data_IF_950751367068
#
_entry.id   IF_950751367068
#
_cell.length_a   1.000
_cell.length_b   1.000
_cell.length_c   1.000
_cell.angle_alpha   90.00
_cell.angle_beta   90.00
_cell.angle_gamma   90.00
#
_symmetry.space_group_name_H-M   'P 1'
#
loop_
_entity.id
_entity.type
_entity.pdbx_description
1 polymer ?
#
# COMPACT_ATOMS: atom_id res chain seq x y z
N UNK A 1 28.91 38.78 16.57
CA UNK A 1 28.43 37.90 16.36
C UNK A 1 28.28 37.72 15.13
N UNK A 2 29.02 36.62 14.14
CA UNK A 2 28.92 36.53 13.27
C UNK A 2 29.30 35.02 12.79
N UNK A 3 29.61 34.66 11.52
CA UNK A 3 29.49 33.54 10.96
C UNK A 3 31.12 32.18 10.71
N UNK A 4 32.18 33.39 11.73
CA UNK A 4 33.58 33.04 11.65
C UNK A 4 34.06 32.39 12.74
N UNK A 5 34.26 31.09 12.93
CA UNK A 5 34.77 30.59 14.70
C UNK A 5 36.00 31.39 15.23
N UNK A 6 36.70 32.08 14.64
CA UNK A 6 38.23 32.78 14.81
C UNK A 6 37.95 34.49 14.87
N UNK A 7 36.87 35.09 14.73
CA UNK A 7 36.99 36.17 14.80
C UNK A 7 37.11 36.86 16.14
N UNK A 8 38.46 37.58 15.88
CA UNK A 8 38.76 38.74 16.86
C UNK A 8 37.92 40.02 17.04
N UNK A 9 37.40 40.50 18.30
CA UNK A 9 36.57 41.89 18.17
C UNK A 9 37.38 42.67 18.30
N UNK A 10 37.58 43.69 17.83
CA UNK A 10 38.33 45.13 18.21
C UNK A 10 38.51 45.28 19.58
N UNK A 11 39.22 46.11 20.57
CA UNK A 11 39.88 46.55 21.05
C UNK A 11 38.46 48.13 21.68
N UNK A 12 37.57 47.71 21.65
CA UNK A 12 36.91 48.82 21.86
C UNK A 12 35.11 48.52 22.43
N UNK A 13 34.72 49.05 23.86
CA UNK A 13 33.81 48.47 24.45
C UNK A 13 32.50 49.01 23.76
N UNK A 14 31.96 47.68 23.24
CA UNK A 14 30.47 47.59 22.45
C UNK A 14 29.17 48.19 23.65
N UNK A 15 29.36 47.59 24.69
CA UNK A 15 28.44 47.69 26.18
C UNK A 15 28.80 47.47 27.02
N UNK A 16 28.36 48.05 28.31
CA UNK A 16 28.54 47.40 29.67
C UNK A 16 27.25 46.83 30.30
N UNK A 17 26.31 46.34 29.16
CA UNK A 17 25.38 45.19 29.59
C UNK A 17 25.74 44.14 30.07
N UNK A 18 25.67 43.05 30.92
CA UNK A 18 25.69 42.05 30.82
C UNK A 18 24.88 40.81 30.04
N UNK A 19 23.52 41.50 29.33
CA UNK A 19 22.85 40.99 28.61
C UNK A 19 23.03 41.33 26.71
N UNK A 20 22.97 40.81 26.04
CA UNK A 20 22.92 41.41 24.38
C UNK A 20 21.94 40.54 23.37
N UNK A 21 20.52 41.08 22.97
CA UNK A 21 19.43 40.60 22.32
C UNK A 21 20.11 40.35 20.69
N UNK A 22 19.80 39.64 19.64
CA UNK A 22 20.31 39.40 18.31
C UNK A 22 18.78 38.66 17.60
N UNK A 23 17.99 39.77 17.19
CA UNK A 23 16.76 39.42 16.26
C UNK A 23 16.70 38.87 14.51
N UNK A 24 16.09 38.43 14.16
CA UNK A 24 16.01 38.13 12.35
C UNK A 24 17.63 37.32 12.47
N UNK A 25 18.41 36.50 13.26
CA UNK A 25 19.41 36.00 12.52
C UNK A 25 18.80 34.46 11.75
N UNK A 26 19.37 34.38 10.14
CA UNK A 26 19.30 33.64 9.40
C UNK A 26 19.81 32.04 9.92
N UNK A 27 18.98 30.94 9.55
CA UNK A 27 19.51 29.71 10.12
C UNK A 27 20.96 29.25 9.93
N UNK A 28 21.32 28.94 10.74
CA UNK A 28 22.91 28.37 10.56
C UNK A 28 23.82 28.72 11.50
N UNK A 29 25.13 28.31 11.31
CA UNK A 29 25.92 28.39 12.30
C UNK A 29 26.62 29.97 12.72
N UNK A 30 26.52 30.20 14.23
CA UNK A 30 26.83 31.36 14.78
C UNK A 30 27.57 31.52 15.31
N UNK A 31 28.43 32.30 15.81
CA UNK A 31 29.92 32.57 17.16
C UNK A 31 29.55 33.70 17.73
N UNK A 32 29.31 33.69 18.81
CA UNK A 32 29.37 34.97 19.44
C UNK A 32 30.81 35.21 20.23
N UNK A 33 31.35 36.33 20.13
CA UNK A 33 32.25 37.03 20.67
C UNK A 33 32.33 37.60 21.37
N UNK A 34 33.46 37.35 22.61
CA UNK A 34 33.23 38.53 23.35
C UNK A 34 34.47 38.54 24.11
N UNK A 35 34.63 40.01 24.88
CA UNK A 35 35.93 40.41 25.06
C UNK A 35 36.10 40.93 26.17
N UNK A 36 36.59 41.03 27.95
CA UNK A 36 35.98 41.57 28.54
C UNK A 36 37.46 42.90 28.63
N UNK A 37 37.02 43.75 29.46
CA UNK A 37 38.09 45.06 29.67
C UNK A 37 38.14 45.36 31.22
N UNK A 38 39.46 45.76 31.53
CA UNK A 38 39.39 45.83 32.82
C UNK A 38 40.45 47.25 33.30
N UNK A 39 40.11 48.16 33.53
CA UNK A 39 40.93 49.31 33.40
C UNK A 39 41.89 49.74 32.44
N UNK A 40 41.29 49.08 30.79
CA UNK A 40 41.98 49.72 29.87
C UNK A 40 42.94 47.96 29.42
N UNK A 41 42.72 46.79 30.63
CA UNK A 41 43.88 46.03 30.06
C UNK A 41 42.75 45.02 29.00
N UNK A 42 42.82 44.46 28.24
CA UNK A 42 41.61 43.67 26.97
C UNK A 42 42.08 42.12 27.88
N UNK A 43 41.01 41.23 27.88
CA UNK A 43 41.33 39.81 28.28
C UNK A 43 41.31 39.22 26.70
N UNK A 44 41.47 38.04 26.82
CA UNK A 44 41.53 36.98 25.63
C UNK A 44 40.19 37.21 24.67
N UNK A 45 39.84 36.38 23.87
CA UNK A 45 38.90 36.32 23.28
C UNK A 45 37.85 34.95 23.41
N UNK A 46 36.18 35.45 24.40
CA UNK A 46 35.81 33.83 23.95
C UNK A 46 35.31 34.10 23.38
N UNK A 47 34.55 32.39 22.54
CA UNK A 47 33.63 32.00 21.80
C UNK A 47 32.78 31.26 21.83
N UNK A 48 31.55 31.50 21.61
CA UNK A 48 30.55 30.37 21.42
C UNK A 48 29.70 30.34 20.37
N UNK A 49 29.64 28.87 20.52
CA UNK A 49 29.07 28.62 19.36
C UNK A 49 27.79 28.23 19.21
N UNK A 50 26.65 28.80 18.71
CA UNK A 50 25.39 28.86 18.19
C UNK A 50 24.75 28.11 16.91
N UNK A 51 24.03 27.23 16.91
CA UNK A 51 23.31 26.98 15.96
C UNK A 51 21.63 27.55 16.10
N UNK A 52 21.31 27.74 14.48
CA UNK A 52 20.30 28.28 14.48
C UNK A 52 19.37 27.48 13.70
N UNK A 53 17.96 26.96 14.28
CA UNK A 53 17.08 26.24 13.34
C UNK A 53 15.85 26.69 13.70
N UNK A 54 15.47 27.11 12.59
CA UNK A 54 13.62 27.50 12.96
C UNK A 54 12.93 26.90 11.67
N UNK A 55 13.49 25.69 10.74
CA UNK A 55 12.62 24.46 10.24
C UNK A 55 11.85 23.32 10.43
N UNK A 56 10.87 23.39 10.55
CA UNK A 56 10.74 21.76 10.89
C UNK A 56 11.36 20.85 10.40
N UNK A 57 10.97 19.70 10.49
CA UNK A 57 11.58 18.49 10.63
C UNK A 57 11.37 18.48 8.66
N UNK A 58 11.69 17.05 7.65
CA UNK A 58 11.39 17.71 6.35
C UNK A 58 10.15 16.51 6.46
N UNK A 59 8.92 16.57 5.17
CA UNK A 59 7.88 16.28 4.75
C UNK A 59 7.82 14.68 5.25
N UNK A 60 6.88 14.09 5.37
CA UNK A 60 7.33 12.32 5.58
C UNK A 60 5.61 11.84 5.65
N UNK A 61 5.05 10.63 5.01
CA UNK A 61 4.62 9.61 4.95
C UNK A 61 4.22 8.57 5.86
N UNK A 62 3.28 8.56 6.91
CA UNK A 62 3.67 7.31 7.79
C UNK A 62 3.40 6.19 6.98
N UNK A 63 3.69 5.03 6.92
CA UNK A 63 2.72 3.17 6.53
C UNK A 63 2.56 2.56 7.37
N UNK A 64 1.17 2.07 7.16
CA UNK A 64 0.57 1.26 7.99
C UNK A 64 0.82 -0.55 7.30
N UNK A 65 1.62 -1.40 8.22
CA UNK A 65 0.91 -2.59 8.01
C UNK A 65 0.23 -2.90 9.36
N UNK A 66 -0.59 -4.36 8.73
CA UNK A 66 -1.85 -4.77 9.85
C UNK A 66 -0.98 -6.31 9.98
N UNK A 67 -1.25 -5.97 11.67
CA UNK A 67 -0.96 -7.66 11.73
C UNK A 67 -2.25 -8.44 12.38
N UNK A 68 -2.12 -9.53 11.57
CA UNK A 68 -3.58 -10.65 11.29
C UNK A 68 -3.32 -11.75 12.05
N UNK A 69 -3.61 -12.01 13.54
CA UNK A 69 -3.25 -13.65 13.97
C UNK A 69 -4.27 -14.19 13.35
N UNK A 70 -4.21 -15.65 12.99
CA UNK A 70 -5.05 -16.26 13.06
C UNK A 70 -5.80 -17.20 13.68
N UNK A 71 -5.71 -16.79 15.15
CA UNK A 71 -6.40 -17.43 16.17
C UNK A 71 -7.18 -16.63 17.10
N UNK A 72 -6.98 -15.44 17.15
CA UNK A 72 -7.67 -14.26 18.47
C UNK A 72 -7.32 -12.92 17.07
N UNK A 73 -8.82 -12.57 17.14
CA UNK A 73 -8.60 -10.97 16.22
C UNK A 73 -8.06 -10.22 17.16
N UNK A 74 -6.93 -9.81 17.40
CA UNK A 74 -6.34 -8.66 18.10
C UNK A 74 -5.72 -8.47 16.20
N UNK A 75 -6.72 -7.13 16.12
CA UNK A 75 -6.23 -6.64 14.80
C UNK A 75 -5.35 -5.45 15.56
N UNK A 76 -4.23 -5.25 15.38
CA UNK A 76 -3.15 -4.37 15.61
C UNK A 76 -2.53 -4.01 14.15
N UNK A 77 -2.31 -2.26 14.23
CA UNK A 77 -1.79 -2.16 13.26
C UNK A 77 -0.19 -1.34 13.38
N UNK A 78 0.64 -1.77 12.98
CA UNK A 78 1.80 -1.19 12.97
C UNK A 78 2.24 0.03 12.00
N UNK A 79 2.58 1.34 12.57
CA UNK A 79 2.93 2.47 11.97
C UNK A 79 4.34 2.52 11.91
N UNK A 80 4.50 2.97 10.59
CA UNK A 80 5.89 3.01 10.59
C UNK A 80 6.36 4.54 10.17
N UNK A 81 6.99 5.02 10.58
CA UNK A 81 7.90 6.50 10.06
C UNK A 81 9.21 7.00 10.03
N UNK A 82 9.24 7.77 9.35
CA UNK A 82 10.94 8.63 9.71
C UNK A 82 11.02 10.09 8.73
N UNK A 83 11.39 10.74 9.29
CA UNK A 83 11.62 12.04 8.69
C UNK A 83 13.18 12.27 8.62
N UNK A 84 14.01 13.65 8.16
CA UNK A 84 14.91 13.98 7.96
C UNK A 84 15.08 15.52 8.81
N UNK A 85 16.00 16.47 9.02
CA UNK A 85 16.35 17.44 9.59
C UNK A 85 17.60 18.04 9.22
N UNK A 86 17.97 19.00 8.08
CA UNK A 86 19.23 18.94 7.65
C UNK A 86 20.26 19.98 8.38
N UNK A 87 19.44 21.02 9.76
CA UNK A 87 20.26 21.75 10.21
C UNK A 87 20.52 21.26 12.00
N UNK A 88 19.36 20.48 12.90
CA UNK A 88 19.70 20.30 13.88
C UNK A 88 19.55 19.03 13.90
N UNK A 89 18.59 17.80 13.14
CA UNK A 89 18.81 16.94 12.88
C UNK A 89 17.57 16.33 14.27
N UNK A 90 16.82 15.30 13.76
CA UNK A 90 15.56 14.49 14.51
C UNK A 90 16.17 14.51 16.24
N UNK A 91 15.50 14.83 16.95
CA UNK A 91 15.62 14.42 18.75
C UNK A 91 14.33 13.27 18.79
N UNK A 92 13.48 13.05 18.69
CA UNK A 92 12.82 12.20 19.06
C UNK A 92 11.17 12.06 17.93
N UNK A 93 10.49 11.55 18.46
CA UNK A 93 9.19 11.06 18.07
C UNK A 93 8.02 11.05 18.75
N UNK A 94 6.90 11.58 18.80
CA UNK A 94 5.70 11.13 19.54
C UNK A 94 4.87 10.92 18.66
N UNK A 95 3.74 9.62 19.30
CA UNK A 95 2.97 9.71 18.40
C UNK A 95 1.07 9.90 19.44
N UNK A 96 0.21 10.15 19.28
CA UNK A 96 -1.12 10.37 19.60
C UNK A 96 -1.91 9.41 18.46
N UNK A 97 -2.93 8.78 19.53
CA UNK A 97 -4.21 8.56 18.67
C UNK A 97 -5.52 8.99 19.48
N UNK A 98 -6.11 8.90 18.18
CA UNK A 98 -7.48 9.27 18.79
C UNK A 98 -8.66 8.98 17.85
N UNK A 99 -9.65 8.63 18.76
CA UNK A 99 -10.80 7.88 17.90
C UNK A 99 -11.77 9.32 17.29
N UNK A 100 -11.88 9.25 15.65
CA UNK A 100 -12.19 10.67 15.57
C UNK A 100 -13.80 10.60 15.15
N UNK A 101 -14.64 9.07 16.16
CA UNK A 101 -15.85 9.95 16.73
C UNK A 101 -15.93 10.61 17.24
N UNK A 102 -14.75 10.89 18.05
CA UNK A 102 -14.97 11.77 19.76
C UNK A 102 -15.38 13.28 18.83
N UNK A 103 -15.88 13.98 19.91
CA UNK A 103 -15.65 15.08 19.84
C UNK A 103 -14.66 16.54 18.61
N UNK A 104 -14.45 17.00 18.65
CA UNK A 104 -13.06 18.20 18.04
C UNK A 104 -12.63 18.59 18.97
N UNK A 105 -13.09 18.70 20.40
CA UNK A 105 -12.61 19.42 21.57
C UNK A 105 -11.41 18.31 22.25
N UNK A 106 -11.55 16.90 21.97
CA UNK A 106 -10.69 16.38 22.54
C UNK A 106 -9.49 15.85 21.60
N UNK A 107 -8.04 16.36 22.56
CA UNK A 107 -7.05 15.83 22.25
C UNK A 107 -6.43 14.55 22.41
N UNK A 108 -5.50 14.65 21.63
CA UNK A 108 -4.73 13.16 22.09
C UNK A 108 -3.60 13.42 22.75
N UNK A 109 -3.41 12.18 23.39
CA UNK A 109 -2.34 11.95 24.88
C UNK A 109 -1.29 11.99 23.52
N UNK A 110 0.10 12.54 23.47
CA UNK A 110 1.16 12.30 22.98
C UNK A 110 2.15 11.32 24.11
N UNK A 111 2.97 10.92 23.21
CA UNK A 111 3.71 9.76 23.97
C UNK A 111 5.18 9.38 23.53
N UNK A 112 6.31 9.59 23.89
CA UNK A 112 7.39 9.23 23.23
C UNK A 112 7.45 7.63 22.67
N UNK A 113 7.57 7.90 21.02
CA UNK A 113 7.47 6.34 20.45
C UNK A 113 8.87 6.40 19.48
N UNK A 114 8.90 4.94 19.13
CA UNK A 114 9.75 4.40 18.14
C UNK A 114 9.11 3.84 16.83
N UNK A 115 9.95 4.03 15.90
CA UNK A 115 9.04 3.31 14.53
C UNK A 115 9.53 2.01 14.45
N UNK A 116 8.78 0.84 14.17
CA UNK A 116 7.13 0.97 13.95
C UNK A 116 6.72 1.30 15.59
N UNK A 117 5.39 2.18 15.42
CA UNK A 117 4.58 2.12 16.06
C UNK A 117 3.21 0.93 16.79
N UNK A 118 3.00 0.39 17.24
CA UNK A 118 1.77 -0.53 17.66
C UNK A 118 1.25 -0.01 18.08
N UNK A 119 -0.16 0.34 17.08
CA UNK A 119 -1.34 0.53 17.53
C UNK A 119 -2.71 -0.63 17.77
N UNK A 120 -3.10 -0.77 19.00
CA UNK A 120 -4.70 -1.42 18.63
C UNK A 120 -5.72 -0.75 18.40
N UNK A 121 -6.51 -1.60 17.60
CA UNK A 121 -7.66 -1.36 16.95
C UNK A 121 -8.94 -1.47 17.81
N UNK A 122 -8.82 -0.59 18.92
CA UNK A 122 -10.27 -0.51 19.93
C UNK A 122 -11.43 -0.13 18.72
N UNK A 123 -10.91 0.71 17.65
CA UNK A 123 -12.76 1.62 16.95
C UNK A 123 -11.56 1.19 15.56
N UNK A 124 -12.89 1.05 14.52
CA UNK A 124 -13.20 1.17 13.19
C UNK A 124 -12.68 2.87 12.38
N UNK A 125 -12.47 3.76 12.76
CA UNK A 125 -11.99 5.44 12.76
C UNK A 125 -10.92 5.66 13.70
N UNK A 126 -10.08 5.29 13.57
CA UNK A 126 -8.61 6.06 14.36
C UNK A 126 -8.09 6.78 13.26
N UNK A 127 -7.39 8.03 13.88
CA UNK A 127 -6.28 8.55 13.20
C UNK A 127 -5.06 8.60 14.21
N UNK A 128 -4.34 8.11 13.83
CA UNK A 128 -2.04 8.42 14.36
C UNK A 128 -1.77 9.60 13.85
N UNK A 129 -1.37 10.57 15.14
CA UNK A 129 -0.56 11.87 14.84
C UNK A 129 0.55 11.53 15.21
N UNK A 130 1.73 11.45 13.63
CA UNK A 130 3.14 11.19 14.32
C UNK A 130 3.43 12.39 14.24
N UNK A 131 4.13 12.83 15.61
CA UNK A 131 4.76 14.22 15.94
C UNK A 131 6.57 13.84 15.88
N UNK A 132 7.03 14.37 14.99
CA UNK A 132 8.74 14.77 14.49
C UNK A 132 9.12 15.82 15.30
N UNK A 133 10.01 15.32 16.25
CA UNK A 133 10.54 16.89 16.51
C UNK A 133 11.87 16.71 16.85
N UNK A 134 12.59 17.92 16.19
CA UNK A 134 13.89 18.14 16.11
C UNK A 134 15.10 18.71 17.35
N UNK A 135 15.74 19.12 16.80
CA UNK A 135 16.86 18.99 18.54
C UNK A 135 16.82 20.97 18.64
N UNK A 136 16.27 21.28 17.80
CA UNK A 136 16.08 22.95 17.90
C UNK A 136 14.80 22.86 18.54
N UNK A 137 13.91 22.13 18.96
CA UNK A 137 12.29 21.89 19.18
C UNK A 137 11.38 22.33 18.45
N UNK A 138 11.58 22.33 16.89
CA UNK A 138 10.71 23.04 15.88
C UNK A 138 9.98 21.28 15.51
N UNK A 139 8.84 21.19 14.95
CA UNK A 139 7.28 20.67 15.13
C UNK A 139 7.09 19.94 14.14
N UNK A 140 7.25 18.81 13.64
CA UNK A 140 5.94 18.45 12.34
C UNK A 140 4.84 17.52 12.78
N UNK A 141 4.26 17.36 12.56
CA UNK A 141 2.73 16.34 13.13
C UNK A 141 2.03 16.01 11.56
N UNK A 142 2.43 14.80 11.35
CA UNK A 142 1.36 14.23 10.16
C UNK A 142 0.94 13.29 10.92
N UNK A 143 -0.86 12.89 10.41
CA UNK A 143 -1.60 12.32 10.86
C UNK A 143 -2.07 11.15 9.72
N UNK A 144 -2.57 9.76 9.98
CA UNK A 144 -2.83 8.84 9.11
C UNK A 144 -4.29 7.90 9.67
N UNK A 145 -4.73 7.84 9.10
CA UNK A 145 -5.93 7.26 9.18
C UNK A 145 -6.02 5.70 9.39
N UNK A 146 -6.49 4.99 10.47
CA UNK A 146 -6.18 3.68 11.07
C UNK A 146 -7.48 3.22 11.13
N UNK A 147 -8.12 2.25 10.05
CA UNK A 147 -9.32 1.77 10.52
C UNK A 147 -8.81 0.16 9.80
N UNK A 148 -10.15 -0.85 10.59
CA UNK A 148 -9.92 -1.99 10.18
C UNK A 148 -10.18 -2.49 8.98
N UNK A 149 -8.79 -3.04 8.67
CA UNK A 149 -8.27 -3.79 7.05
C UNK A 149 -9.41 -4.46 6.58
N UNK A 150 -10.36 -3.68 5.52
CA UNK A 150 -11.03 -4.83 4.72
C UNK A 150 -10.59 -6.13 4.04
N UNK A 151 -11.13 -7.14 4.72
CA UNK A 151 -10.45 -8.09 4.50
C UNK A 151 -10.85 -8.41 3.14
N UNK A 152 -11.19 -7.75 2.35
CA UNK A 152 -12.02 -8.32 1.24
C UNK A 152 -10.81 -7.53 0.10
N UNK A 153 -10.58 -6.25 0.42
CA UNK A 153 -9.43 -5.33 -0.23
C UNK A 153 -8.22 -5.71 -0.21
N UNK A 154 -7.84 -6.04 1.21
CA UNK A 154 -6.55 -6.62 1.78
C UNK A 154 -6.22 -8.33 1.13
N UNK A 155 -6.93 -9.09 0.72
CA UNK A 155 -6.96 -10.26 0.06
C UNK A 155 -6.90 -10.07 -1.32
N UNK A 156 -7.88 -9.09 -2.09
CA UNK A 156 -7.61 -8.85 -3.47
C UNK A 156 -6.13 -8.21 -3.96
N UNK A 157 -5.71 -7.35 -3.03
CA UNK A 157 -4.32 -6.89 -3.32
C UNK A 157 -3.52 -7.70 -3.48
N UNK A 158 -3.44 -8.76 -1.95
CA UNK A 158 -2.41 -9.70 -2.10
C UNK A 158 -2.11 -10.50 -3.15
N UNK A 159 -3.43 -11.15 -3.49
CA UNK A 159 -3.69 -12.18 -4.49
C UNK A 159 -3.62 -11.66 -5.85
N UNK A 160 -3.80 -10.22 -6.09
CA UNK A 160 -3.95 -9.87 -7.20
C UNK A 160 -3.54 -10.02 -9.02
N UNK A 161 -1.92 -10.66 -8.56
CA UNK A 161 -1.56 -11.59 -9.46
C UNK A 161 -1.65 -13.34 -9.89
N UNK A 162 -2.16 -13.84 -8.54
CA UNK A 162 -2.85 -15.11 -8.65
C UNK A 162 -3.74 -15.60 -9.56
N UNK A 163 -5.18 -13.85 -9.11
CA UNK A 163 -6.35 -13.62 -9.85
C UNK A 163 -6.16 -13.66 -11.25
N UNK A 164 -5.01 -12.64 -11.22
CA UNK A 164 -5.05 -12.08 -12.72
C UNK A 164 -4.42 -13.47 -13.70
N UNK A 165 -3.97 -14.11 -13.24
CA UNK A 165 -2.99 -15.52 -13.71
C UNK A 165 -4.24 -16.36 -14.07
N UNK A 166 -4.93 -16.83 -12.94
CA UNK A 166 -6.51 -17.64 -13.09
C UNK A 166 -7.43 -16.98 -13.96
N UNK A 167 -7.97 -15.88 -15.05
CA UNK A 167 -8.97 -15.08 -15.20
C UNK A 167 -8.19 -15.24 -16.56
N UNK A 168 -6.92 -15.43 -16.62
CA UNK A 168 -6.07 -15.24 -18.20
C UNK A 168 -6.34 -16.53 -18.28
N UNK A 169 -5.79 -17.96 -17.40
CA UNK A 169 -5.74 -18.84 -17.35
C UNK A 169 -6.83 -19.64 -18.25
N UNK A 170 -8.32 -19.27 -17.61
CA UNK A 170 -9.59 -19.49 -17.54
C UNK A 170 -9.96 -19.15 -19.07
N UNK A 171 -9.38 -17.91 -19.42
CA UNK A 171 -9.92 -17.89 -20.48
C UNK A 171 -8.99 -18.32 -22.08
N UNK A 172 -7.98 -18.52 -21.56
CA UNK A 172 -7.16 -19.86 -22.23
C UNK A 172 -8.19 -21.35 -22.62
N UNK A 173 -8.42 -21.86 -21.42
CA UNK A 173 -8.96 -22.77 -21.19
C UNK A 173 -9.94 -22.62 -22.17
N UNK A 174 -11.08 -21.79 -21.64
CA UNK A 174 -12.26 -21.56 -22.61
C UNK A 174 -11.96 -20.88 -24.35
N UNK A 175 -10.96 -20.45 -24.65
CA UNK A 175 -10.34 -19.97 -25.92
C UNK A 175 -10.23 -21.46 -26.52
N UNK A 176 -9.25 -22.97 -25.96
CA UNK A 176 -9.07 -24.00 -26.35
C UNK A 176 -10.41 -25.07 -26.45
N UNK A 177 -11.07 -24.67 -25.25
CA UNK A 177 -12.72 -26.03 -25.08
C UNK A 177 -13.21 -24.99 -26.62
N UNK A 178 -13.25 -24.09 -26.77
CA UNK A 178 -14.40 -23.39 -27.86
C UNK A 178 -13.45 -23.44 -29.20
N UNK A 179 -12.04 -23.32 -29.43
CA UNK A 179 -11.76 -24.23 -30.42
C UNK A 179 -11.59 -25.80 -30.72
N UNK A 180 -11.38 -26.31 -29.54
CA UNK A 180 -11.93 -28.18 -29.69
C UNK A 180 -13.33 -28.78 -30.10
N UNK A 181 -14.43 -27.80 -29.26
CA UNK A 181 -15.76 -28.32 -29.29
C UNK A 181 -16.50 -27.69 -30.90
N UNK A 182 -15.73 -26.61 -31.00
CA UNK A 182 -16.69 -25.47 -31.98
C UNK A 182 -16.02 -26.18 -33.51
N UNK A 183 -14.81 -26.87 -33.53
CA UNK A 183 -14.54 -27.66 -34.66
C UNK A 183 -14.90 -29.28 -34.68
N UNK A 184 -14.82 -29.49 -33.70
CA UNK A 184 -15.96 -30.97 -33.38
C UNK A 184 -17.13 -30.58 -34.03
N UNK A 185 -18.15 -29.74 -33.80
CA UNK A 185 -19.54 -29.89 -34.16
C UNK A 185 -19.30 -29.37 -35.70
N UNK A 186 -18.50 -28.52 -36.14
CA UNK A 186 -18.43 -28.29 -37.46
C UNK A 186 -18.14 -29.36 -38.66
N UNK A 187 -17.38 -30.40 -37.49
CA UNK A 187 -16.92 -31.53 -38.44
C UNK A 187 -17.95 -32.64 -38.34
N UNK A 188 -19.32 -32.74 -37.31
CA UNK A 188 -19.68 -33.36 -37.73
C UNK A 188 -20.94 -32.77 -38.59
N UNK A 189 -21.33 -31.59 -38.22
CA UNK A 189 -22.12 -30.28 -39.82
C UNK A 189 -21.66 -31.11 -40.94
N UNK A 190 -20.91 -31.22 -41.35
CA UNK A 190 -20.22 -31.24 -42.50
C UNK A 190 -20.58 -33.05 -43.59
N UNK A 191 -20.09 -33.89 -42.02
CA UNK A 191 -20.29 -35.25 -42.40
C UNK A 191 -22.46 -35.27 -42.37
N UNK A 192 -22.81 -34.50 -41.98
CA UNK A 192 -24.20 -34.85 -41.73
C UNK A 192 -24.59 -34.38 -43.29
N UNK A 193 -24.41 -33.29 -43.78
CA UNK A 193 -24.62 -32.73 -44.87
C UNK A 193 -24.70 -33.18 -46.48
N UNK A 194 -22.74 -33.96 -46.29
CA UNK A 194 -22.65 -34.79 -46.88
C UNK A 194 -23.44 -36.16 -47.12
N UNK A 195 -24.00 -36.91 -46.06
CA UNK A 195 -24.70 -37.66 -45.90
C UNK A 195 -26.09 -37.81 -47.08
N UNK A 196 -26.93 -36.45 -46.10
CA UNK A 196 -28.14 -36.07 -47.01
C UNK A 196 -27.83 -36.16 -48.35
N UNK A 197 -27.20 -35.32 -48.94
CA UNK A 197 -26.80 -34.99 -50.08
C UNK A 197 -25.99 -36.35 -51.37
N UNK A 198 -25.89 -37.19 -49.99
CA UNK A 198 -25.29 -38.88 -50.84
C UNK A 198 -26.86 -39.32 -51.13
N UNK A 199 -27.45 -39.14 -50.09
CA UNK A 199 -28.98 -39.84 -50.39
C UNK A 199 -30.49 -39.37 -50.83
N UNK A 200 -29.72 -37.89 -51.44
CA UNK A 200 -30.66 -37.43 -52.65
C UNK A 200 -30.08 -37.53 -54.06
N UNK A 201 -28.90 -38.16 -53.59
CA UNK A 201 -28.28 -39.06 -55.06
C UNK A 201 -28.85 -40.42 -55.45
N UNK A 202 -29.28 -41.20 -54.31
CA UNK A 202 -30.09 -42.06 -54.76
C UNK A 202 -31.36 -42.18 -55.03
N UNK A 203 -31.28 -43.35 -56.80
CA UNK A 203 -32.86 -43.75 -56.96
C UNK A 203 -33.62 -44.10 -55.97
N UNK A 204 -35.02 -44.18 -56.15
CA UNK A 204 -35.61 -44.89 -54.67
C UNK A 204 -35.72 -46.38 -54.82
N UNK A 205 -35.59 -47.15 -53.77
CA UNK A 205 -35.39 -48.69 -53.44
C UNK A 205 -36.77 -48.97 -53.78
N UNK A 206 -36.33 -50.25 -55.07
CA UNK A 206 -37.64 -50.67 -55.53
C UNK A 206 -37.99 -51.66 -54.40
N UNK A 207 -39.52 -51.21 -54.14
CA UNK A 207 -40.40 -52.18 -53.02
C UNK A 207 -39.95 -53.54 -53.59
N UNK A 208 -40.01 -54.32 -52.02
CA UNK A 208 -40.56 -55.74 -52.80
C UNK A 208 -41.93 -56.36 -52.68
N UNK A 209 -41.86 -56.97 -53.82
CA UNK A 209 -43.23 -57.58 -53.67
C UNK A 209 -43.84 -58.71 -52.99
N UNK A 210 -44.91 -58.85 -52.49
CA UNK A 210 -45.72 -59.88 -51.57
C UNK A 210 -45.64 -61.30 -51.95
N UNK A 211 -45.35 -62.50 -51.84
CA UNK A 211 -45.25 -63.79 -52.29
C UNK A 211 -46.74 -64.38 -51.35
N UNK A 212 -47.49 -64.59 -52.61
CA UNK A 212 -48.47 -65.43 -52.31
C UNK A 212 -49.01 -66.81 -52.35
N UNK A 213 -50.01 -67.78 -51.93
CA UNK A 213 -49.57 -69.16 -51.36
C UNK A 213 -49.72 -70.25 -52.22
N UNK A 214 -48.56 -71.14 -51.74
CA UNK A 214 -49.19 -72.62 -52.72
C UNK A 214 -49.98 -73.19 -51.56
N UNK A 215 -51.08 -73.70 -51.50
CA UNK A 215 -52.48 -74.79 -50.57
C UNK A 215 -52.29 -75.65 -51.84
N UNK A 216 -53.06 -77.13 -51.56
CA UNK A 216 -53.88 -77.86 -52.02
C UNK A 216 -53.25 -79.55 -51.99
N UNK A 217 -54.01 -80.25 -50.74
CA UNK A 217 -54.59 -81.33 -50.58
C UNK A 217 -53.53 -82.92 -50.75
N UNK A 218 -54.58 -83.44 -49.70
CA UNK A 218 -54.05 -85.18 -49.73
C UNK A 218 -54.54 -86.08 -50.68
N UNK A 219 -54.17 -87.06 -50.77
CA UNK A 219 -54.76 -88.31 -50.70
C UNK A 219 -54.29 -89.96 -50.15
N UNK A 220 -55.65 -90.35 -49.57
CA UNK A 220 -55.16 -91.62 -48.68
C UNK A 220 -54.93 -92.99 -49.58
N UNK A 221 -54.47 -94.37 -49.47
CA UNK A 221 -54.82 -95.78 -48.93
C UNK A 221 -54.17 -96.88 -49.90
N UNK A 222 -53.58 -97.25 -49.38
CA UNK A 222 -53.61 -98.96 -48.87
C UNK A 222 -52.91 -100.08 -49.94
N UNK A 223 -52.07 -100.99 -49.53
CA UNK A 223 -51.92 -102.24 -49.54
C UNK A 223 -51.62 -103.31 -50.47
N UNK A 224 -51.13 -104.19 -50.70
CA UNK A 224 -51.29 -105.57 -49.25
C UNK A 224 -50.16 -105.78 -48.95
#
# INVERSE_FOLDING_TARGET
LDDKPSTVPENTVMTAETTKSFESLDDGLWYFHIKANKNGVWGTTGHFLMRIDTAPPADFTPEIDYLIAAATVSERALVSFFTTDNLSGIDHYEVGVIDRTQPATVSPVFVPAESPFQVPLSSDDLSVIVRAVDKAGNIRDVSIAVGSPSLVGTFLKNNLVYILALIIFAGLAGLVFHYLVGHHIIRYLRKAVELVQKEERMPPQAEHAPEEPHEITDTHSSSP
#
